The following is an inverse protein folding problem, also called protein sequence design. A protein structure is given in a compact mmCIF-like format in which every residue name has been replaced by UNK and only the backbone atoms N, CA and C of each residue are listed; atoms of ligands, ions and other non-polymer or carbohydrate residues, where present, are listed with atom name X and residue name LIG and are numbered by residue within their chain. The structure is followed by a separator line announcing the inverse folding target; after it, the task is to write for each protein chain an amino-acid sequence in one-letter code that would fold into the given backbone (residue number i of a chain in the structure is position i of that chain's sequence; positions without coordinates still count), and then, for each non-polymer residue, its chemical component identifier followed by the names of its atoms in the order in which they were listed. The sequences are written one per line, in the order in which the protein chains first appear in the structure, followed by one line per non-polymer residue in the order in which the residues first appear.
data_IF_626163873781
#
_entry.id   IF_626163873781
#
_cell.length_a   1.000
_cell.length_b   1.000
_cell.length_c   1.000
_cell.angle_alpha   90.00
_cell.angle_beta   90.00
_cell.angle_gamma   90.00
#
_symmetry.space_group_name_H-M   'P 1'
#
loop_
_entity.id
_entity.type
_entity.pdbx_description
1 polymer ?
#
# COMPACT_ATOMS: atom_id res chain seq x y z
N UNK A 1 -25.49 8.93 -2.11
CA UNK A 1 -24.37 9.20 -1.48
C UNK A 1 -23.54 8.72 -2.44
N UNK A 2 -22.83 9.21 -3.66
CA UNK A 2 -22.38 8.80 -4.56
C UNK A 2 -20.83 9.66 -5.39
N UNK A 3 -20.38 10.39 -4.78
CA UNK A 3 -19.46 11.51 -4.98
C UNK A 3 -17.73 11.26 -5.06
N UNK A 4 -17.37 10.31 -4.57
CA UNK A 4 -15.88 9.53 -4.04
C UNK A 4 -15.17 9.12 -5.17
N UNK A 5 -15.20 8.89 -6.17
CA UNK A 5 -14.32 7.67 -7.19
C UNK A 5 -13.93 8.91 -8.68
N UNK A 6 -14.21 9.77 -8.60
CA UNK A 6 -13.68 10.74 -9.94
C UNK A 6 -12.41 11.43 -10.24
N UNK A 7 -11.47 11.51 -8.81
CA UNK A 7 -10.37 12.20 -9.49
C UNK A 7 -9.17 11.35 -8.77
N UNK A 8 -9.31 10.23 -8.40
CA UNK A 8 -7.97 9.36 -7.72
C UNK A 8 -7.09 8.80 -8.85
N UNK A 9 -6.12 9.61 -8.61
CA UNK A 9 -5.01 9.31 -10.03
C UNK A 9 -4.32 7.78 -9.68
N UNK A 10 -4.63 6.95 -11.39
CA UNK A 10 -4.43 5.81 -11.60
C UNK A 10 -2.97 5.05 -10.82
N UNK A 11 -2.52 6.19 -10.85
CA UNK A 11 -1.01 5.26 -9.85
C UNK A 11 -1.41 5.11 -8.21
N UNK A 12 -2.10 6.09 -7.35
CA UNK A 12 -2.98 6.26 -6.33
C UNK A 12 -3.40 4.77 -6.13
N UNK A 13 -4.53 4.50 -6.76
CA UNK A 13 -5.79 3.07 -7.45
C UNK A 13 -4.55 2.27 -7.34
N UNK A 14 -3.75 1.92 -8.05
CA UNK A 14 -2.95 0.63 -8.41
C UNK A 14 -2.08 1.02 -6.34
N UNK A 15 -1.40 1.50 -5.88
CA UNK A 15 -1.27 1.58 -4.62
C UNK A 15 -1.89 0.86 -3.57
N UNK A 16 -3.08 1.60 -3.51
CA UNK A 16 -4.57 1.16 -3.08
C UNK A 16 -4.48 -0.45 -2.86
N UNK A 17 -4.91 -0.88 -4.39
CA UNK A 17 -4.92 -2.29 -4.27
C UNK A 17 -4.09 -3.51 -3.61
N UNK A 18 -2.58 -3.04 -4.27
CA UNK A 18 -1.26 -3.58 -3.66
C UNK A 18 -1.60 -3.45 -2.19
N UNK A 19 -1.47 -2.81 -1.29
CA UNK A 19 -1.57 -2.25 -0.26
C UNK A 19 -2.86 -2.89 0.51
N UNK A 20 -3.74 -3.35 -0.16
CA UNK A 20 -5.04 -4.20 0.49
C UNK A 20 -4.46 -5.29 -0.12
N UNK A 21 -4.52 -6.00 -0.89
CA UNK A 21 -4.23 -7.25 -1.31
C UNK A 21 -3.20 -7.62 -0.13
N UNK A 22 -1.76 -7.04 0.13
CA UNK A 22 -0.83 -7.30 1.16
C UNK A 22 -0.96 -7.54 2.16
N UNK A 23 -1.98 -6.57 3.06
CA UNK A 23 -3.14 -6.64 4.38
C UNK A 23 -3.71 -8.14 4.28
N UNK A 24 -4.45 -8.27 3.52
CA UNK A 24 -5.16 -9.35 3.43
C UNK A 24 -4.67 -10.72 3.00
N UNK A 25 -3.30 -10.58 2.50
CA UNK A 25 -2.25 -11.85 2.68
C UNK A 25 -2.20 -12.01 3.98
N UNK A 26 -1.10 -11.14 4.30
CA UNK A 26 -0.70 -11.22 5.58
C UNK A 26 -1.74 -11.52 6.75
N UNK A 27 -2.81 -10.88 7.04
CA UNK A 27 -3.62 -11.15 8.04
C UNK A 27 -4.35 -12.80 8.27
N UNK A 28 -4.41 -13.15 6.74
CA UNK A 28 -5.14 -14.70 6.45
C UNK A 28 -3.85 -15.82 7.05
N UNK A 29 -2.06 -15.10 6.46
CA UNK A 29 -1.60 -16.49 7.23
C UNK A 29 -1.16 -16.33 8.82
N UNK A 30 -0.54 -14.86 9.33
CA UNK A 30 -0.59 -15.01 10.85
C UNK A 30 -2.26 -14.61 11.87
N UNK A 31 -3.05 -14.58 10.81
CA UNK A 31 -3.79 -14.18 12.14
C UNK A 31 -4.94 -14.57 11.80
N UNK A 32 -5.32 -16.08 10.84
CA UNK A 32 -6.16 -16.76 10.68
C UNK A 32 -7.75 -16.22 9.82
N UNK A 33 -7.45 -14.89 9.34
CA UNK A 33 -8.56 -14.03 8.94
C UNK A 33 -9.12 -15.08 7.89
N UNK A 34 -10.29 -15.70 8.09
CA UNK A 34 -11.02 -16.64 7.16
C UNK A 34 -12.25 -15.72 5.83
N UNK A 35 -11.54 -14.64 5.42
CA UNK A 35 -12.24 -13.73 4.54
C UNK A 35 -12.51 -12.57 4.69
N UNK A 36 -12.40 -12.37 6.45
CA UNK A 36 -12.14 -10.82 5.99
C UNK A 36 -10.94 -10.05 7.59
N UNK A 37 -10.53 -9.32 7.08
CA UNK A 37 -9.52 -8.67 7.68
C UNK A 37 -9.99 -8.61 9.39
N UNK A 38 -8.61 -9.14 10.38
CA UNK A 38 -8.72 -8.64 11.66
C UNK A 38 -8.92 -7.39 12.03
N UNK A 39 -9.25 -6.98 13.65
CA UNK A 39 -9.11 -5.58 13.89
C UNK A 39 -8.31 -5.01 13.53
N UNK A 40 -7.30 -5.42 14.02
CA UNK A 40 -5.76 -4.97 13.24
C UNK A 40 -5.65 -4.69 12.21
N UNK A 41 -5.11 -5.70 11.29
CA UNK A 41 -5.51 -5.50 9.89
C UNK A 41 -6.27 -4.39 9.11
N UNK A 42 -7.22 -4.58 9.66
CA UNK A 42 -8.25 -3.73 9.34
C UNK A 42 -7.97 -2.02 9.93
N UNK A 43 -7.81 -1.51 10.74
CA UNK A 43 -7.10 -0.62 11.23
C UNK A 43 -6.14 -0.01 10.55
N UNK A 44 -4.97 -1.25 10.50
CA UNK A 44 -3.74 -0.62 9.60
C UNK A 44 -4.21 -0.66 7.76
N UNK A 45 -5.07 -1.06 7.35
CA UNK A 45 -5.93 -0.86 5.95
C UNK A 45 -6.48 0.36 6.05
N UNK A 46 -7.80 0.69 6.82
CA UNK A 46 -8.53 2.26 6.53
C UNK A 46 -6.99 3.06 6.87
N UNK A 47 -6.16 3.12 7.49
CA UNK A 47 -5.15 4.38 7.92
C UNK A 47 -4.28 4.29 6.80
N UNK A 48 -3.81 3.03 5.83
CA UNK A 48 -3.02 3.08 4.90
C UNK A 48 -3.60 3.98 3.52
N UNK A 49 -4.88 3.64 3.33
CA UNK A 49 -6.09 4.34 2.32
C UNK A 49 -5.89 5.43 2.62
N UNK A 50 -6.64 6.02 3.90
CA UNK A 50 -6.49 7.58 4.26
C UNK A 50 -5.09 8.03 3.71
N UNK A 51 -4.03 7.60 4.24
CA UNK A 51 -2.73 8.82 3.87
C UNK A 51 -2.24 8.22 1.92
N UNK A 52 -2.88 7.38 1.18
CA UNK A 52 -3.11 7.48 0.00
C UNK A 52 -3.86 8.34 -1.03
N UNK A 53 -5.10 8.31 0.11
CA UNK A 53 -5.94 9.74 -0.66
C UNK A 53 -5.56 11.12 -0.24
N UNK A 54 -4.68 11.33 0.37
CA UNK A 54 -4.19 12.45 0.90
C UNK A 54 -2.33 12.87 0.43
N UNK A 55 -2.45 11.72 -0.46
CA UNK A 55 -0.52 11.99 -0.63
C UNK A 55 -0.73 12.92 -1.83
N UNK A 56 0.49 13.75 -0.81
CA UNK A 56 1.25 15.28 -1.89
C UNK A 56 1.73 14.71 -3.38
N UNK A 57 2.54 13.70 -3.64
CA UNK A 57 2.44 13.47 -4.86
C UNK A 57 1.41 13.08 -6.04
N UNK A 58 0.21 12.47 -5.17
CA UNK A 58 -0.39 12.20 -6.64
C UNK A 58 -0.29 10.72 -7.16
N UNK A 59 -0.35 11.70 -8.56
CA UNK A 59 0.24 10.66 -9.94
C UNK A 59 1.63 10.42 -9.80
N UNK A 60 2.00 11.24 -9.00
CA UNK A 60 3.86 11.08 -9.26
C UNK A 60 4.17 10.63 -7.95
N UNK A 61 3.30 9.90 -7.08
CA UNK A 61 3.91 9.38 -6.08
C UNK A 61 5.29 8.14 -6.20
N UNK A 62 6.05 8.10 -5.80
CA UNK A 62 6.76 7.42 -6.05
C UNK A 62 7.03 6.07 -4.63
N UNK A 63 7.63 4.54 -4.73
CA UNK A 63 7.19 3.97 -4.30
C UNK A 63 7.78 4.21 -2.81
N UNK A 64 6.57 3.41 -1.74
CA UNK A 64 6.76 3.82 -0.18
C UNK A 64 8.01 3.53 0.05
N UNK A 65 8.91 2.61 -0.04
CA UNK A 65 10.27 2.49 0.30
C UNK A 65 11.07 3.65 0.43
N UNK A 66 11.03 4.51 -0.88
CA UNK A 66 11.96 5.65 -1.15
C UNK A 66 11.59 7.10 -0.83
N UNK A 67 9.72 6.80 -0.78
CA UNK A 67 9.45 8.35 -0.58
C UNK A 67 10.01 8.92 0.57
N UNK A 68 10.10 10.25 -0.19
CA UNK A 68 10.83 11.59 0.58
C UNK A 68 10.59 11.93 2.17
N UNK A 69 8.62 11.97 2.10
CA UNK A 69 8.18 11.93 2.92
C UNK A 69 7.90 10.63 4.22
N UNK A 70 7.85 11.10 5.42
CA UNK A 70 7.28 10.21 6.82
C UNK A 70 6.09 10.23 7.46
N UNK A 71 5.49 9.89 5.80
CA UNK A 71 3.67 9.99 5.84
C UNK A 71 3.24 9.33 6.80
N UNK A 72 3.57 7.80 7.63
CA UNK A 72 2.90 6.66 8.63
C UNK A 72 3.69 7.22 9.36
N UNK A 73 2.56 7.05 10.75
CA UNK A 73 3.21 7.05 12.07
C UNK A 73 4.22 5.82 12.70
N UNK A 74 5.22 6.25 13.31
CA UNK A 74 6.28 5.01 13.65
C UNK A 74 5.75 3.75 13.47
N UNK A 75 4.81 3.47 14.66
CA UNK A 75 4.05 2.48 15.23
C UNK A 75 3.32 1.16 13.95
N UNK A 76 2.77 2.08 13.12
CA UNK A 76 1.75 1.78 11.43
C UNK A 76 2.89 1.43 10.87
N UNK A 77 3.86 2.18 10.90
CA UNK A 77 5.04 2.18 9.44
C UNK A 77 5.85 0.61 9.56
N UNK A 78 6.16 0.38 10.98
CA UNK A 78 6.86 -0.96 11.34
C UNK A 78 5.96 -2.02 10.85
N UNK A 79 4.63 -1.89 11.45
CA UNK A 79 3.50 -2.77 10.57
C UNK A 79 3.84 -2.98 9.26
N UNK A 80 3.38 -2.29 8.59
CA UNK A 80 3.33 -1.74 7.02
C UNK A 80 4.55 -2.51 6.51
N UNK A 81 5.43 -2.37 7.07
CA UNK A 81 7.06 -3.11 6.41
C UNK A 81 6.84 -4.64 6.54
N UNK A 82 6.29 -5.14 7.95
CA UNK A 82 6.54 -6.37 8.00
C UNK A 82 5.39 -6.99 7.10
N UNK A 83 4.13 -6.48 7.02
CA UNK A 83 2.96 -6.68 5.80
C UNK A 83 4.17 -6.80 4.41
N UNK A 84 4.57 -5.54 3.44
CA UNK A 84 5.37 -5.61 3.20
C UNK A 84 6.59 -6.46 2.91
N UNK A 85 7.15 -6.99 4.14
CA UNK A 85 8.09 -7.80 3.73
C UNK A 85 7.71 -9.24 3.30
N UNK A 86 6.99 -9.64 4.11
CA UNK A 86 6.01 -11.00 4.05
C UNK A 86 5.23 -11.20 2.71
N UNK A 87 4.58 -9.95 2.20
CA UNK A 87 3.86 -10.43 1.45
C UNK A 87 4.37 -10.51 -0.64
N UNK A 88 5.35 -8.91 -0.09
CA UNK A 88 5.99 -8.73 -1.28
C UNK A 88 6.62 -10.23 -2.37
N UNK A 89 7.30 -10.86 -1.63
CA UNK A 89 8.09 -12.60 -2.57
C UNK A 89 6.60 -12.80 -2.74
N UNK A 90 5.51 -13.06 -2.10
CA UNK A 90 4.69 -14.29 -2.49
C UNK A 90 3.35 -13.16 -3.18
N UNK A 91 3.33 -12.21 -3.26
CA UNK A 91 2.77 -11.29 -4.35
C UNK A 91 2.62 -11.88 -5.51
N UNK A 92 4.17 -12.59 -5.77
CA UNK A 92 4.44 -12.54 -7.03
C UNK A 92 3.71 -13.90 -7.77
N UNK A 93 3.63 -14.60 -6.70
CA UNK A 93 2.75 -16.05 -6.94
C UNK A 93 1.44 -15.71 -7.06
N UNK A 94 0.48 -15.17 -6.45
CA UNK A 94 -0.64 -15.26 -6.78
C UNK A 94 -1.25 -13.67 -7.41
N UNK A 95 -0.67 -12.81 -7.52
CA UNK A 95 -0.95 -11.66 -8.49
C UNK A 95 0.21 -11.43 -9.36
N UNK A 96 1.06 -12.39 -10.57
CA UNK A 96 2.19 -12.06 -10.96
C UNK A 96 2.53 -10.60 -11.63
N UNK A 97 1.20 -10.16 -12.63
CA UNK A 97 1.36 -8.90 -13.45
C UNK A 97 1.03 -7.24 -12.41
N UNK A 98 0.39 -7.81 -10.91
CA UNK A 98 0.58 -6.38 -10.05
C UNK A 98 2.04 -6.73 -9.50
N UNK A 99 2.40 -7.61 -8.99
CA UNK A 99 3.96 -7.98 -8.34
C UNK A 99 4.64 -7.47 -9.16
N UNK A 100 5.28 -7.24 -10.71
CA UNK A 100 5.95 -7.37 -11.33
C UNK A 100 5.64 -5.48 -11.54
N UNK A 101 4.47 -5.05 -11.71
CA UNK A 101 4.47 -3.54 -11.72
C UNK A 101 5.06 -2.82 -10.46
N UNK A 102 4.60 -3.51 -9.57
CA UNK A 102 4.83 -3.00 -7.84
C UNK A 102 6.33 -3.07 -8.10
N UNK A 103 7.09 -3.73 -8.02
CA UNK A 103 8.36 -3.95 -8.01
C UNK A 103 9.35 -3.16 -9.62
N UNK A 104 8.47 -3.12 -10.96
CA UNK A 104 9.23 -1.79 -11.66
C UNK A 104 9.31 -0.33 -10.73
N UNK A 105 8.66 -0.22 -10.58
CA UNK A 105 7.87 1.09 -9.71
C UNK A 105 9.03 1.28 -8.18
N UNK A 106 9.12 0.19 -7.89
CA UNK A 106 10.56 0.07 -6.44
C UNK A 106 11.36 0.59 -7.22
N UNK A 107 11.97 0.02 -8.69
CA UNK A 107 12.99 0.86 -9.30
C UNK A 107 13.11 2.40 -9.60
N UNK A 108 12.25 2.91 -9.55
CA UNK A 108 12.10 4.25 -10.32
C UNK A 108 13.01 5.19 -8.92
N UNK A 109 13.60 6.43 -9.26
CA UNK A 109 14.26 7.23 -8.34
C UNK A 109 12.63 8.40 -7.93
N UNK A 110 12.82 8.61 -6.74
CA UNK A 110 12.17 9.52 -6.43
C UNK A 110 11.90 10.67 -6.84
N UNK A 111 10.82 11.26 -6.94
CA UNK A 111 10.85 12.72 -6.94
C UNK A 111 12.24 13.50 -6.17
N UNK A 112 11.99 14.99 -6.42
CA UNK A 112 12.85 15.82 -5.59
C UNK A 112 11.09 16.11 -4.36
N UNK A 113 11.77 16.47 -3.36
CA UNK A 113 11.16 16.74 -2.05
C UNK A 113 9.98 17.75 -2.48
N UNK A 114 8.32 17.53 -2.64
CA UNK A 114 8.10 18.16 -2.66
C UNK A 114 7.77 18.90 -1.36
N UNK A 115 7.75 20.59 -0.75
CA UNK A 115 7.58 20.83 0.36
C UNK A 115 6.71 21.43 1.18
#
# INVERSE_FOLDING_TARGET
MEEQHKDTPPRIRREKKVVAAMIAMHCRDHHGGAGTLCADCAALHEYAMARLDRCVYGAEKPACKKCPVHCYKPALREKIREVMRYAGPRMVREHPLMALQHLLDSRKEPPERKR
#
